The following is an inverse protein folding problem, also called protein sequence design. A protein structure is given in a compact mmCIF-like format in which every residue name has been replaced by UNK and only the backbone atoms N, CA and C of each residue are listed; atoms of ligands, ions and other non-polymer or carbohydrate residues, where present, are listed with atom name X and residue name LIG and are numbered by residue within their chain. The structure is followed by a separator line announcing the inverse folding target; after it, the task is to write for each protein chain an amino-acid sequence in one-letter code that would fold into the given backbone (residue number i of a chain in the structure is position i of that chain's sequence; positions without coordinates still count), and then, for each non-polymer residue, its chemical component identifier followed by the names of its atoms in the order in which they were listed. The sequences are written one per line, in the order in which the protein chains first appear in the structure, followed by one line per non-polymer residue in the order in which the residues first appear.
data_IF_479880868597
#
_entry.id   IF_479880868597
#
_cell.length_a   1.000
_cell.length_b   1.000
_cell.length_c   1.000
_cell.angle_alpha   90.00
_cell.angle_beta   90.00
_cell.angle_gamma   90.00
#
_symmetry.space_group_name_H-M   'P 1'
#
loop_
_entity.id
_entity.type
_entity.pdbx_description
1 polymer ?
#
# COMPACT_ATOMS: atom_id res chain seq x y z
N UNK A 1 -14.42 -16.66 -5.68
CA UNK A 1 -13.59 -15.49 -5.85
C UNK A 1 -12.12 -16.12 -4.38
N UNK A 2 -10.98 -16.01 -4.39
CA UNK A 2 -10.02 -15.97 -3.74
C UNK A 2 -9.59 -14.79 -2.72
N UNK A 3 -10.25 -14.29 -1.94
CA UNK A 3 -9.95 -12.62 -0.97
C UNK A 3 -8.45 -12.80 -0.80
N UNK A 4 -7.50 -13.22 -0.83
CA UNK A 4 -6.32 -13.15 -0.49
C UNK A 4 -5.61 -13.53 -1.58
N UNK A 5 -5.66 -14.02 -2.81
CA UNK A 5 -4.88 -14.28 -3.87
C UNK A 5 -4.46 -13.16 -4.46
N UNK A 6 -2.95 -13.34 -4.89
CA UNK A 6 -2.56 -12.17 -5.79
C UNK A 6 -1.68 -11.09 -4.50
N UNK A 7 -2.34 -11.67 -3.39
CA UNK A 7 -1.51 -9.80 -2.26
C UNK A 7 -0.93 -10.81 -1.44
N UNK A 8 0.32 -10.24 -1.45
CA UNK A 8 1.21 -9.86 -0.11
C UNK A 8 1.05 -9.09 0.83
N UNK A 9 0.93 -10.16 2.24
CA UNK A 9 0.96 -9.54 3.42
C UNK A 9 2.10 -9.11 4.23
N UNK A 10 1.99 -7.96 4.55
CA UNK A 10 3.18 -7.68 5.53
C UNK A 10 2.52 -7.04 7.00
N UNK A 11 2.99 -8.10 8.16
CA UNK A 11 2.77 -7.31 9.75
C UNK A 11 3.44 -5.98 9.76
N UNK A 12 2.89 -4.99 10.39
CA UNK A 12 3.88 -3.64 10.56
C UNK A 12 2.81 -2.83 11.40
N UNK A 13 3.29 -1.50 12.44
CA UNK A 13 2.81 -0.85 13.16
C UNK A 13 2.46 0.17 12.67
N UNK A 14 1.03 1.07 13.21
CA UNK A 14 0.99 2.80 13.03
C UNK A 14 1.48 3.41 13.99
N UNK A 15 1.60 2.77 15.42
CA UNK A 15 2.56 3.49 16.40
C UNK A 15 3.64 2.28 16.65
N UNK A 16 4.99 2.65 16.92
CA UNK A 16 6.37 2.03 17.18
C UNK A 16 6.31 1.68 18.59
N UNK A 17 5.34 2.69 19.45
CA UNK A 17 5.45 2.20 20.94
C UNK A 17 4.20 1.60 21.37
N UNK A 18 2.99 1.32 20.43
CA UNK A 18 2.23 0.64 21.00
C UNK A 18 2.04 -0.77 19.87
N UNK A 19 1.96 -1.92 20.19
CA UNK A 19 2.10 -3.05 20.06
C UNK A 19 0.72 -3.62 19.47
N UNK A 20 -0.38 -2.93 20.27
CA UNK A 20 -1.72 -2.98 20.15
C UNK A 20 -2.15 -2.40 18.34
N UNK A 21 -1.30 -1.71 17.97
CA UNK A 21 -1.57 -0.47 16.68
C UNK A 21 -0.93 -1.80 15.22
N UNK A 22 -0.80 -3.16 15.69
CA UNK A 22 -0.52 -3.92 15.09
C UNK A 22 -1.45 -4.22 13.69
N UNK A 23 -0.78 -3.75 12.29
CA UNK A 23 -2.27 -4.13 11.14
C UNK A 23 -0.99 -5.08 9.93
N UNK A 24 -2.23 -5.14 9.13
CA UNK A 24 -1.68 -5.91 8.15
C UNK A 24 -1.79 -4.90 7.19
N UNK A 25 -0.70 -4.92 5.76
CA UNK A 25 -0.75 -4.59 4.97
C UNK A 25 -0.13 -5.47 3.89
N UNK A 26 -1.63 -5.15 2.66
CA UNK A 26 -1.73 -6.27 1.52
C UNK A 26 -1.02 -5.15 0.30
N UNK A 27 -0.31 -5.76 -0.51
CA UNK A 27 0.12 -4.93 -1.65
C UNK A 27 -0.61 -6.22 -3.03
N UNK A 28 -0.84 -5.06 -4.03
CA UNK A 28 -1.81 -6.09 -4.55
C UNK A 28 -1.94 -5.83 -6.35
N UNK A 29 -2.09 -5.73 -7.22
CA UNK A 29 -2.19 -5.07 -8.11
C UNK A 29 -2.61 -3.77 -8.41
N UNK A 30 -3.97 -3.64 -7.64
CA UNK A 30 -4.74 -2.46 -7.73
C UNK A 30 -4.06 -0.98 -6.66
N UNK A 31 -3.51 -1.76 -5.55
CA UNK A 31 -3.25 -0.70 -4.34
C UNK A 31 -2.58 -1.48 -3.16
N UNK A 32 -2.72 -0.58 -2.41
CA UNK A 32 -2.11 -1.46 -1.20
C UNK A 32 -3.64 -1.04 0.41
N UNK A 33 -3.71 -2.52 0.81
CA UNK A 33 -4.73 -2.46 1.42
C UNK A 33 -4.50 -2.76 2.82
N UNK A 34 -4.82 -2.12 3.71
CA UNK A 34 -4.95 -2.08 5.18
C UNK A 34 -5.97 -2.98 5.94
N UNK A 35 -5.14 -3.96 6.69
CA UNK A 35 -6.26 -4.98 7.12
C UNK A 35 -6.51 -4.54 9.10
N UNK A 36 -6.86 -4.71 9.69
CA UNK A 36 -7.27 -5.00 11.21
C UNK A 36 -7.51 -6.23 11.21
N UNK A 37 -6.56 -7.29 12.63
CA UNK A 37 -7.62 -8.25 13.17
C UNK A 37 -8.46 -8.10 13.91
N UNK A 38 -9.39 -8.63 13.44
CA UNK A 38 -11.07 -8.72 14.20
C UNK A 38 -11.26 -10.13 14.18
N UNK A 39 -11.84 -10.71 15.53
CA UNK A 39 -12.06 -12.24 15.91
C UNK A 39 -11.02 -13.20 15.08
N UNK A 40 -10.05 -12.56 15.14
CA UNK A 40 -9.07 -13.63 14.51
C UNK A 40 -8.73 -13.82 12.81
N UNK A 41 -9.55 -12.97 12.05
CA UNK A 41 -9.89 -12.79 10.67
C UNK A 41 -8.91 -11.39 10.37
N UNK A 42 -8.75 -11.31 9.59
CA UNK A 42 -8.43 -10.05 8.60
C UNK A 42 -9.67 -9.14 7.98
N UNK A 43 -10.02 -8.16 8.63
CA UNK A 43 -10.97 -7.07 7.92
C UNK A 43 -10.21 -6.12 7.42
N UNK A 44 -10.90 -5.76 6.00
CA UNK A 44 -9.94 -4.33 5.03
C UNK A 44 -10.23 -2.99 5.84
N UNK A 45 -9.42 -2.42 6.69
CA UNK A 45 -9.99 -1.65 6.79
C UNK A 45 -9.70 0.28 5.96
N UNK A 46 -8.46 0.11 5.39
CA UNK A 46 -8.09 1.17 4.72
C UNK A 46 -7.41 0.82 3.29
N UNK A 47 -7.83 1.12 2.09
CA UNK A 47 -7.17 1.15 1.08
C UNK A 47 -6.54 2.15 0.23
N UNK A 48 -5.64 1.80 -0.14
CA UNK A 48 -4.68 3.35 -1.07
C UNK A 48 -4.59 2.72 -2.34
N UNK A 49 -5.29 3.21 -3.36
CA UNK A 49 -5.58 2.78 -4.68
C UNK A 49 -4.48 3.76 -5.44
N UNK A 50 -3.47 2.54 -5.91
CA UNK A 50 -2.30 2.90 -6.77
C UNK A 50 -2.24 4.44 -7.55
N UNK A 51 -3.35 4.90 -8.06
CA UNK A 51 -3.53 5.84 -8.93
C UNK A 51 -4.17 6.86 -7.80
N UNK A 52 -4.25 7.11 -6.64
CA UNK A 52 -4.45 8.17 -5.79
C UNK A 52 -3.35 8.12 -4.57
N UNK A 53 -1.92 7.31 -4.97
CA UNK A 53 -0.76 7.51 -4.30
C UNK A 53 0.29 8.39 -5.12
N UNK A 54 0.64 9.30 -4.75
CA UNK A 54 1.83 10.11 -4.96
C UNK A 54 2.85 10.22 -4.62
N UNK A 55 3.60 9.28 -4.03
CA UNK A 55 4.66 8.67 -3.51
C UNK A 55 4.17 7.24 -1.91
N UNK A 56 5.51 6.50 -2.48
CA UNK A 56 5.86 5.62 -1.37
C UNK A 56 7.03 5.99 -1.53
N UNK A 57 7.77 5.35 -0.19
CA UNK A 57 8.91 5.29 0.45
C UNK A 57 9.33 4.93 2.24
N UNK A 58 10.56 5.14 2.02
CA UNK A 58 10.96 4.49 3.24
C UNK A 58 11.86 5.10 3.94
N UNK A 59 12.02 5.15 5.41
CA UNK A 59 12.94 5.79 6.03
C UNK A 59 13.21 4.78 7.20
N UNK A 60 14.55 4.61 7.78
CA UNK A 60 15.13 3.74 8.44
C UNK A 60 13.78 2.58 8.93
N UNK A 61 13.27 2.06 9.75
CA UNK A 61 12.04 1.27 9.98
C UNK A 61 10.83 1.47 9.45
N UNK A 62 10.41 2.60 8.82
CA UNK A 62 9.40 3.24 8.88
C UNK A 62 8.85 2.94 6.68
N UNK A 63 8.32 2.64 6.55
CA UNK A 63 7.29 2.35 5.32
C UNK A 63 6.52 4.04 5.36
N UNK A 64 6.13 4.30 4.39
CA UNK A 64 5.21 5.72 4.00
C UNK A 64 4.49 5.38 3.14
N UNK A 65 3.54 5.87 2.72
CA UNK A 65 2.43 6.42 1.69
C UNK A 65 2.02 7.48 1.96
N UNK A 66 2.11 8.55 0.70
CA UNK A 66 1.85 9.58 0.66
C UNK A 66 0.58 9.62 -0.25
N UNK A 67 -0.73 10.18 -0.24
CA UNK A 67 -1.80 10.24 -0.94
C UNK A 67 -1.51 11.65 -1.86
N UNK A 68 -1.82 11.89 -3.14
CA UNK A 68 -2.42 12.79 -3.73
C UNK A 68 -3.06 13.65 -3.22
N UNK A 69 -3.99 13.47 -2.29
CA UNK A 69 -4.36 14.33 -1.98
C UNK A 69 -3.88 15.05 -0.40
N UNK A 70 -3.85 16.43 -0.64
CA UNK A 70 -3.48 17.47 0.93
C UNK A 70 -4.14 17.11 1.63
N UNK A 71 -3.89 17.94 3.05
CA UNK A 71 -4.64 18.25 4.27
C UNK A 71 -5.16 19.61 3.79
N UNK A 72 -6.68 20.28 4.29
CA UNK A 72 -6.97 20.97 3.97
C UNK A 72 -6.05 22.45 4.80
N UNK A 73 -5.09 22.56 5.53
CA UNK A 73 -3.48 23.35 5.54
C UNK A 73 -2.97 23.58 4.65
N UNK A 74 -3.01 22.59 3.29
CA UNK A 74 -1.95 22.56 2.07
C UNK A 74 -1.13 21.44 2.40
N UNK A 75 -0.48 21.18 3.58
CA UNK A 75 0.59 20.30 4.19
C UNK A 75 0.08 18.89 3.48
N UNK A 76 1.25 18.22 3.15
CA UNK A 76 1.01 16.61 2.75
C UNK A 76 1.00 15.62 3.34
N UNK A 77 0.09 15.21 3.59
CA UNK A 77 -0.51 14.06 4.41
C UNK A 77 0.54 12.82 4.28
N UNK A 78 1.00 12.30 5.33
CA UNK A 78 2.09 11.20 5.13
C UNK A 78 1.70 10.03 6.32
N UNK A 79 1.32 8.94 5.45
CA UNK A 79 0.44 7.62 6.73
C UNK A 79 1.85 6.83 6.54
N UNK A 80 2.07 6.55 7.94
CA UNK A 80 4.09 5.84 8.69
C UNK A 80 3.27 4.42 9.03
N UNK A 81 4.17 3.60 8.38
CA UNK A 81 3.80 2.24 9.14
C UNK A 81 5.30 1.31 9.79
N UNK A 82 5.34 1.55 11.09
CA UNK A 82 6.15 1.08 11.71
C UNK A 82 7.12 -0.52 11.63
N UNK A 83 7.89 -1.07 10.99
CA UNK A 83 8.09 -2.61 10.52
C UNK A 83 8.86 -3.57 11.60
N UNK A 84 9.57 -2.72 13.01
CA UNK A 84 10.22 -3.07 13.75
C UNK A 84 11.70 -3.93 13.54
N UNK A 85 11.69 -4.18 11.94
CA UNK A 85 12.94 -5.14 11.50
C UNK A 85 13.76 -4.23 10.60
N UNK A 86 14.80 -4.20 10.98
CA UNK A 86 15.65 -3.85 9.90
C UNK A 86 15.63 -4.42 8.33
N UNK A 87 15.29 -3.17 7.57
CA UNK A 87 15.51 -3.57 5.74
C UNK A 87 14.15 -3.97 5.60
N UNK A 88 13.34 -4.18 6.40
CA UNK A 88 11.99 -4.74 6.30
C UNK A 88 10.94 -3.61 5.36
N UNK A 89 11.13 -2.43 5.94
CA UNK A 89 10.92 -0.92 4.96
C UNK A 89 11.34 -1.07 3.78
N UNK A 90 12.68 -0.88 3.38
CA UNK A 90 13.45 -1.51 2.30
C UNK A 90 12.36 -2.18 1.48
N UNK A 91 12.32 -3.31 1.78
CA UNK A 91 11.54 -4.30 1.00
C UNK A 91 10.08 -4.51 0.81
N UNK A 92 9.37 -3.82 1.13
CA UNK A 92 8.16 -3.19 1.55
C UNK A 92 8.38 -2.26 0.55
N UNK A 93 8.89 -1.40 0.23
CA UNK A 93 9.09 -0.46 -0.44
C UNK A 93 9.26 -0.99 -2.01
N UNK A 94 10.52 -1.81 -2.02
CA UNK A 94 10.77 -2.18 -3.39
C UNK A 94 9.51 -3.38 -4.17
N UNK A 95 8.75 -3.79 -3.03
CA UNK A 95 7.12 -5.08 -3.94
C UNK A 95 6.42 -3.94 -4.04
N UNK A 96 6.33 -2.39 -3.40
CA UNK A 96 5.37 -2.02 -3.74
C UNK A 96 5.68 -0.98 -4.94
N UNK A 97 6.98 -1.40 -5.27
CA UNK A 97 7.64 -0.41 -6.76
C UNK A 97 7.13 -1.35 -7.89
N UNK A 98 7.78 -2.85 -7.36
CA UNK A 98 6.99 -3.55 -8.60
C UNK A 98 5.53 -3.84 -9.03
N UNK A 99 4.84 -3.53 -8.14
CA UNK A 99 3.52 -3.41 -8.20
C UNK A 99 2.68 -2.22 -8.81
N UNK A 100 3.47 -1.13 -8.16
CA UNK A 100 2.80 0.27 -8.99
C UNK A 100 3.38 0.20 -10.59
N UNK A 101 4.72 -0.69 -11.07
CA UNK A 101 5.01 -0.43 -12.23
C UNK A 101 4.44 -1.23 -13.12
N UNK A 102 4.22 -2.82 -12.34
CA UNK A 102 3.16 -3.50 -12.86
C UNK A 102 1.73 -2.78 -13.23
N UNK A 103 0.99 -2.37 -12.35
CA UNK A 103 -0.05 -1.30 -12.57
C UNK A 103 -0.29 -0.34 -13.73
N UNK A 104 0.93 0.56 -13.93
CA UNK A 104 0.72 1.22 -14.90
C UNK A 104 1.21 0.57 -16.17
N UNK A 105 2.17 -0.38 -16.10
CA UNK A 105 1.92 -1.30 -17.67
C UNK A 105 0.81 -1.82 -18.14
N UNK A 106 -0.10 -2.40 -16.86
CA UNK A 106 -1.46 -2.87 -17.23
C UNK A 106 -2.17 -2.20 -18.19
N UNK A 107 -2.49 -0.58 -17.45
CA UNK A 107 -3.08 0.60 -17.53
C UNK A 107 -3.02 1.49 -19.03
N UNK A 108 -1.62 1.11 -19.51
CA UNK A 108 -1.27 1.53 -21.04
C UNK A 108 -1.97 0.42 -22.00
N UNK A 109 -1.65 -0.88 -21.48
CA UNK A 109 -2.44 -1.72 -22.59
C UNK A 109 -3.70 -2.27 -22.92
N UNK A 110 -4.27 -1.40 -21.70
CA UNK A 110 -5.39 -1.65 -21.65
C UNK A 110 -6.54 0.12 -22.36
N UNK A 111 -5.52 1.18 -22.54
CA UNK A 111 -5.66 1.70 -23.13
C UNK A 111 -5.78 1.96 -24.53
N UNK A 112 -4.63 0.86 -24.63
CA UNK A 112 -3.87 1.07 -25.76
C UNK A 112 -5.38 0.03 -27.40
N UNK A 113 -5.83 -1.04 -26.08
CA UNK A 113 -6.63 -1.78 -27.10
C UNK A 113 -7.78 -1.41 -27.11
N UNK A 114 -8.43 -0.35 -26.54
CA UNK A 114 -10.00 1.10 -26.40
C UNK A 114 -9.45 1.27 -27.81
N UNK A 115 -8.43 1.93 -27.96
CA UNK A 115 -7.85 2.24 -29.71
C UNK A 115 -8.31 1.39 -30.80
N UNK A 116 -7.91 -0.18 -30.28
CA UNK A 116 -8.18 -0.62 -31.43
C UNK A 116 -10.02 -1.31 -31.71
N UNK A 117 -10.45 -0.70 -31.01
CA UNK A 117 -12.11 -0.82 -30.65
C UNK A 117 -12.83 0.11 -31.02
N UNK A 118 -12.52 0.94 -31.61
CA UNK A 118 -13.31 2.22 -32.07
C UNK A 118 -12.93 2.32 -33.89
#
# INVERSE_FOLDING_TARGET
ELPEYGCHFYKVFQDKRNYTSAVWLGIESTGIQVYEKVAGKRSACQFYPWQNIKRVSFCKKYFCISPRAESYSGKQVIYRFFTAINGRSHHLFMISMAYHKFFLKLRTVSKASEIFIE
#
